data_IF_209130023180
#
_entry.id   IF_209130023180
#
_cell.length_a   1.000
_cell.length_b   1.000
_cell.length_c   1.000
_cell.angle_alpha   90.00
_cell.angle_beta   90.00
_cell.angle_gamma   90.00
#
_symmetry.space_group_name_H-M   'P 1'
#
loop_
_entity.id
_entity.type
_entity.pdbx_description
1 polymer ?
#
# COMPACT_ATOMS: atom_id res chain seq x y z
N UNK A 1 -18.94 3.89 23.56
CA UNK A 1 -20.47 4.29 23.21
C UNK A 1 -20.02 5.53 22.50
N UNK A 2 -19.04 6.76 22.94
CA UNK A 2 -18.84 7.78 21.89
C UNK A 2 -18.67 8.17 20.59
N UNK A 3 -17.70 7.36 20.34
CA UNK A 3 -17.23 7.08 19.16
C UNK A 3 -18.41 6.32 18.39
N UNK A 4 -19.04 5.92 18.91
CA UNK A 4 -20.16 4.64 18.58
C UNK A 4 -21.28 5.37 17.64
N UNK A 5 -21.70 6.41 18.30
CA UNK A 5 -22.56 7.60 18.38
C UNK A 5 -22.29 8.59 17.53
N UNK A 6 -20.74 8.87 17.74
CA UNK A 6 -20.10 9.83 16.35
C UNK A 6 -19.52 9.55 14.81
N UNK A 7 -19.76 8.33 15.01
CA UNK A 7 -19.74 7.41 13.25
C UNK A 7 -21.16 6.87 13.22
N UNK A 8 -22.24 6.90 13.73
CA UNK A 8 -23.34 6.37 13.39
C UNK A 8 -24.15 7.27 12.28
N UNK A 9 -24.96 6.39 11.45
CA UNK A 9 -25.71 7.15 10.18
C UNK A 9 -24.50 7.42 9.05
N UNK A 10 -25.27 8.49 8.87
CA UNK A 10 -24.18 9.39 7.36
C UNK A 10 -23.57 10.28 8.10
N UNK A 11 -22.26 10.19 7.61
CA UNK A 11 -21.05 11.33 7.81
C UNK A 11 -20.44 11.84 6.65
N UNK A 12 -20.02 12.66 7.08
CA UNK A 12 -18.65 13.24 5.66
C UNK A 12 -17.85 12.04 6.39
N UNK A 13 -16.55 11.81 5.33
CA UNK A 13 -15.24 11.10 5.77
C UNK A 13 -13.97 12.35 7.07
N UNK A 14 -14.75 12.98 6.81
CA UNK A 14 -13.94 14.44 7.78
C UNK A 14 -14.71 13.84 8.70
N UNK A 15 -15.81 14.11 9.59
CA UNK A 15 -16.38 13.64 10.39
C UNK A 15 -16.14 12.18 11.07
N UNK A 16 -15.99 11.33 9.88
CA UNK A 16 -15.79 10.47 10.76
C UNK A 16 -14.16 9.82 11.07
N UNK A 17 -13.46 10.64 10.30
CA UNK A 17 -11.71 10.93 10.18
C UNK A 17 -11.60 11.19 11.81
N UNK A 18 -12.25 12.27 11.43
CA UNK A 18 -12.02 13.07 13.08
C UNK A 18 -12.52 12.94 14.78
N UNK A 19 -13.79 11.89 14.61
CA UNK A 19 -14.53 10.89 15.47
C UNK A 19 -13.35 9.74 15.83
N UNK A 20 -12.48 8.98 14.45
CA UNK A 20 -11.48 8.03 14.97
C UNK A 20 -10.22 8.56 15.66
N UNK A 21 -9.61 9.68 14.89
CA UNK A 21 -8.47 10.36 15.41
C UNK A 21 -8.76 10.44 17.05
N UNK A 22 -9.92 11.05 17.52
CA UNK A 22 -10.45 11.35 18.77
C UNK A 22 -10.27 9.92 19.46
N UNK A 23 -10.79 8.73 19.34
CA UNK A 23 -10.86 7.59 19.47
C UNK A 23 -9.63 7.43 20.14
N UNK A 24 -8.50 7.41 18.73
CA UNK A 24 -6.97 7.16 19.15
C UNK A 24 -6.89 7.64 20.17
N UNK A 25 -6.93 8.95 20.26
CA UNK A 25 -6.09 10.02 21.20
C UNK A 25 -6.33 9.33 22.39
N UNK A 26 -7.68 9.39 22.81
CA UNK A 26 -8.29 9.09 24.26
C UNK A 26 -7.83 7.58 24.11
N UNK A 27 -7.12 6.36 23.52
CA UNK A 27 -6.67 5.10 24.13
C UNK A 27 -5.15 5.38 24.08
N UNK A 28 -4.84 6.45 23.87
CA UNK A 28 -3.44 6.90 24.21
C UNK A 28 -2.47 5.85 22.93
N UNK A 29 -2.63 6.01 21.67
CA UNK A 29 -2.55 4.85 20.76
C UNK A 29 -1.29 5.32 20.19
N UNK A 30 -0.63 6.17 20.26
CA UNK A 30 0.72 7.00 19.68
C UNK A 30 1.46 6.79 21.01
N UNK A 31 1.25 7.21 22.05
CA UNK A 31 1.92 6.77 23.04
C UNK A 31 2.85 5.41 23.65
N UNK A 32 1.45 4.38 23.36
CA UNK A 32 1.30 2.97 23.18
C UNK A 32 2.55 2.41 22.39
N UNK A 33 2.32 3.09 20.77
CA UNK A 33 4.03 2.78 20.17
C UNK A 33 4.83 3.33 20.48
N UNK A 34 5.28 4.58 20.88
CA UNK A 34 6.06 5.01 21.19
C UNK A 34 6.69 3.96 22.16
N UNK A 35 5.67 3.21 23.46
CA UNK A 35 6.57 2.83 23.71
C UNK A 35 7.09 1.23 24.10
N UNK A 36 6.11 1.24 22.97
CA UNK A 36 6.76 -0.04 21.73
C UNK A 36 7.98 -0.18 21.01
N UNK A 37 8.21 1.08 20.54
CA UNK A 37 9.43 1.60 19.73
C UNK A 37 10.49 1.54 20.69
N UNK A 38 10.22 1.84 22.07
CA UNK A 38 11.03 1.94 23.20
C UNK A 38 12.05 0.53 23.01
N UNK A 39 10.89 -0.38 24.00
CA UNK A 39 11.26 -1.35 24.32
C UNK A 39 11.85 -2.66 22.71
N UNK A 40 11.48 -2.58 21.32
CA UNK A 40 12.12 -3.00 20.48
C UNK A 40 13.86 -2.65 20.31
N UNK A 41 14.03 -0.75 20.51
CA UNK A 41 15.09 -0.51 20.71
C UNK A 41 16.08 -1.49 21.91
N UNK A 42 15.39 -1.29 22.96
CA UNK A 42 16.05 -2.19 23.88
C UNK A 42 16.48 -3.87 23.87
N UNK A 43 15.71 -4.16 22.92
CA UNK A 43 16.24 -5.29 22.31
C UNK A 43 16.90 -5.42 21.28
N UNK A 44 17.38 -4.44 20.76
CA UNK A 44 18.26 -3.80 19.53
C UNK A 44 17.37 -4.89 17.70
N UNK A 45 16.23 -5.31 18.26
CA UNK A 45 15.46 -5.41 17.15
C UNK A 45 14.64 -4.04 16.21
N UNK A 46 16.16 -3.64 15.44
CA UNK A 46 16.32 -2.18 14.38
C UNK A 46 15.05 -2.20 13.78
N UNK A 47 14.85 -3.25 12.67
CA UNK A 47 13.39 -3.70 12.23
C UNK A 47 12.25 -3.14 12.08
N UNK A 48 12.40 -3.80 13.45
CA UNK A 48 10.71 -3.49 14.64
C UNK A 48 10.43 -1.91 14.17
N UNK A 49 11.65 -1.13 15.34
CA UNK A 49 12.02 -0.09 15.26
C UNK A 49 11.56 0.94 13.90
N UNK A 50 11.61 0.37 13.09
CA UNK A 50 11.62 1.28 12.15
C UNK A 50 10.09 1.23 11.21
N UNK A 51 9.91 -0.16 11.63
CA UNK A 51 8.25 -0.49 10.88
C UNK A 51 7.09 0.33 12.13
N UNK A 52 7.85 0.22 13.08
CA UNK A 52 6.71 1.02 14.02
C UNK A 52 6.50 2.43 14.25
N UNK A 53 7.84 2.84 13.66
CA UNK A 53 7.99 4.32 13.40
C UNK A 53 7.12 4.92 12.74
N UNK A 54 6.77 4.21 11.58
CA UNK A 54 5.91 4.45 10.37
C UNK A 54 4.45 4.34 10.77
N UNK A 55 3.84 3.11 11.85
CA UNK A 55 2.76 2.94 11.70
C UNK A 55 1.72 4.34 11.70
N UNK A 56 1.87 5.26 13.33
CA UNK A 56 1.25 6.09 13.47
C UNK A 56 0.72 7.22 12.22
N UNK A 57 1.70 7.53 11.66
CA UNK A 57 1.66 8.89 10.43
C UNK A 57 1.12 8.08 9.24
N UNK A 58 1.13 6.51 9.24
CA UNK A 58 0.59 5.64 8.06
C UNK A 58 -0.90 5.79 8.53
N UNK A 59 -1.47 5.63 9.76
CA UNK A 59 -2.61 5.92 10.09
C UNK A 59 -3.30 6.96 9.93
N UNK A 60 -2.42 8.22 10.05
CA UNK A 60 -2.67 9.53 10.31
C UNK A 60 -2.96 9.98 8.42
N UNK A 61 -1.88 9.76 7.64
CA UNK A 61 -2.10 10.25 6.11
C UNK A 61 -3.03 9.63 5.70
N UNK A 62 -4.00 8.23 6.17
CA UNK A 62 -4.52 7.40 5.33
C UNK A 62 -5.96 8.11 5.92
N UNK A 63 -5.95 8.49 6.93
CA UNK A 63 -6.89 9.32 7.24
C UNK A 63 -7.58 10.80 6.98
N UNK A 64 -6.36 11.54 6.43
CA UNK A 64 -6.26 12.38 5.97
C UNK A 64 -6.96 12.51 4.22
N UNK A 65 -6.34 11.82 3.64
CA UNK A 65 -6.51 10.83 2.51
C UNK A 65 -8.05 10.80 2.48
N UNK A 66 -8.67 10.24 3.22
CA UNK A 66 -10.58 9.75 3.34
C UNK A 66 -11.03 11.25 3.40
N UNK A 67 -10.38 11.96 4.59
CA UNK A 67 -10.84 13.46 4.48
C UNK A 67 -11.34 13.37 3.76
N UNK A 68 -9.58 13.88 2.64
CA UNK A 68 -9.72 14.63 1.37
C UNK A 68 -10.69 14.37 0.09
N UNK A 69 -10.29 13.43 0.19
CA UNK A 69 -11.45 12.46 -0.93
C UNK A 69 -13.01 12.94 -0.80
N UNK A 70 -13.49 12.16 0.65
CA UNK A 70 -14.93 12.06 0.64
C UNK A 70 -14.84 13.78 1.88
N UNK A 71 -15.02 14.73 1.18
CA UNK A 71 -15.43 15.75 1.66
C UNK A 71 -16.81 16.71 1.78
N UNK A 72 -17.35 16.26 1.16
CA UNK A 72 -18.87 16.52 1.08
C UNK A 72 -20.07 15.30 1.17
N UNK A 73 -19.51 14.03 0.39
CA UNK A 73 -20.03 13.02 0.89
C UNK A 73 -20.22 12.27 1.74
N UNK A 74 -21.81 11.72 2.50
CA UNK A 74 -22.35 11.42 3.35
C UNK A 74 -22.28 9.63 3.35
N UNK A 75 -21.25 9.10 4.06
CA UNK A 75 -21.27 7.99 3.99
C UNK A 75 -21.72 7.17 5.43
N UNK A 76 -21.92 5.97 5.04
CA UNK A 76 -22.23 5.07 6.81
C UNK A 76 -21.08 4.92 6.65
N UNK A 77 -21.10 3.87 8.12
CA UNK A 77 -20.09 3.44 8.94
C UNK A 77 -19.75 2.12 8.35
N UNK A 78 -20.05 1.27 7.61
CA UNK A 78 -20.01 0.40 6.82
C UNK A 78 -19.24 0.73 5.63
N UNK A 79 -19.82 1.63 4.76
CA UNK A 79 -18.49 2.12 3.51
C UNK A 79 -17.32 2.74 4.35
N UNK A 80 -17.29 3.45 5.20
CA UNK A 80 -16.24 3.71 5.66
C UNK A 80 -15.35 3.37 6.30
N UNK A 81 -15.71 1.80 7.22
CA UNK A 81 -14.82 0.82 7.28
C UNK A 81 -14.02 0.13 6.51
N UNK A 82 -15.12 -0.34 4.68
CA UNK A 82 -14.40 -0.68 3.97
C UNK A 82 -13.63 0.33 3.14
N UNK A 83 -13.32 1.64 3.83
CA UNK A 83 -12.59 2.05 2.83
C UNK A 83 -11.20 2.56 3.12
N UNK A 84 -11.44 2.37 4.71
CA UNK A 84 -10.32 2.50 5.77
C UNK A 84 -9.36 1.11 5.60
N UNK A 85 -10.13 0.10 5.28
CA UNK A 85 -9.74 -1.31 5.57
C UNK A 85 -8.99 -1.45 4.05
N UNK A 86 -9.42 -1.00 3.06
CA UNK A 86 -8.64 -0.99 1.55
C UNK A 86 -7.60 0.36 1.71
N UNK A 87 -7.77 1.13 2.25
CA UNK A 87 -6.43 1.63 2.25
C UNK A 87 -5.59 1.36 2.98
N UNK A 88 -5.73 0.57 4.46
CA UNK A 88 -4.21 0.03 5.17
C UNK A 88 -3.89 -1.14 4.55
N UNK A 89 -4.93 -2.35 3.39
CA UNK A 89 -4.33 -3.09 2.95
C UNK A 89 -3.32 -2.84 1.46
N UNK A 90 -3.25 -1.76 1.46
CA UNK A 90 -3.02 -0.99 -0.18
C UNK A 90 -1.43 -0.09 0.45
N UNK A 91 -1.47 0.17 1.98
CA UNK A 91 -0.36 0.74 2.46
C UNK A 91 1.08 -0.01 2.71
N UNK A 92 2.13 0.95 1.63
CA UNK A 92 3.08 -0.47 1.86
C UNK A 92 4.43 0.57 2.87
N UNK A 93 4.61 -0.21 4.03
CA UNK A 93 5.92 0.37 4.81
C UNK A 93 7.33 0.51 4.28
N UNK A 94 7.62 1.68 4.28
CA UNK A 94 9.08 1.76 3.44
C UNK A 94 10.26 1.05 4.87
N UNK A 95 10.54 0.17 4.12
CA UNK A 95 11.97 -0.64 5.12
C UNK A 95 13.51 -0.01 4.62
N UNK A 96 13.83 0.92 5.33
CA UNK A 96 15.26 0.96 5.50
C UNK A 96 16.10 -0.38 5.62
N UNK A 97 16.88 -0.33 4.70
CA UNK A 97 17.85 -1.36 5.00
C UNK A 97 19.27 -1.21 5.64
N UNK A 98 19.20 -2.03 6.70
CA UNK A 98 20.09 -1.61 7.77
C UNK A 98 21.48 -1.97 7.71
N UNK A 99 21.87 -2.35 6.67
CA UNK A 99 23.65 -2.50 6.34
C UNK A 99 24.19 -1.74 5.18
N UNK A 100 25.29 -1.57 5.41
CA UNK A 100 25.96 -1.27 4.17
C UNK A 100 26.42 -2.32 2.90
N UNK A 101 26.84 -3.47 3.65
CA UNK A 101 26.98 -4.90 2.87
C UNK A 101 25.86 -5.35 3.02
N UNK A 102 25.25 -6.08 1.58
CA UNK A 102 23.89 -6.84 1.82
C UNK A 102 23.64 -7.53 0.38
N UNK A 103 22.86 -8.19 0.18
CA UNK A 103 22.85 -9.11 -0.75
C UNK A 103 21.35 -8.50 -0.92
N UNK A 104 21.01 -7.88 -2.30
CA UNK A 104 20.33 -7.30 -2.79
C UNK A 104 19.24 -8.46 -3.45
N UNK A 105 17.95 -9.07 -2.72
CA UNK A 105 16.52 -9.11 -3.03
C UNK A 105 16.03 -8.33 -3.86
N UNK A 106 15.55 -8.75 -5.21
CA UNK A 106 14.67 -8.01 -5.85
C UNK A 106 14.14 -9.29 -6.97
N UNK A 107 12.95 -8.17 -7.61
CA UNK A 107 12.35 -8.48 -8.78
C UNK A 107 13.40 -8.46 -10.24
N UNK A 108 13.37 -9.79 -11.02
CA UNK A 108 14.44 -9.22 -12.51
C UNK A 108 13.49 -8.01 -12.77
N UNK A 109 12.31 -7.68 -13.19
CA UNK A 109 11.91 -6.17 -13.38
C UNK A 109 11.80 -4.98 -12.76
N UNK A 110 12.71 -4.86 -11.39
CA UNK A 110 12.69 -3.85 -10.68
C UNK A 110 14.16 -3.60 -10.57
N UNK A 111 15.44 -4.42 -10.60
CA UNK A 111 16.52 -4.51 -10.57
C UNK A 111 17.14 -3.21 -11.58
N UNK A 112 18.08 -2.06 -11.19
CA UNK A 112 18.37 -1.14 -12.03
C UNK A 112 20.14 -1.10 -11.19
N UNK A 113 20.50 -2.42 -11.47
CA UNK A 113 22.20 -1.97 -10.65
C UNK A 113 23.21 -1.90 -11.59
N UNK A 114 23.93 -1.33 -11.93
CA UNK A 114 24.95 -1.16 -12.76
C UNK A 114 26.34 -1.55 -12.44
N UNK A 115 26.54 -2.43 -11.21
CA UNK A 115 27.57 -2.94 -10.95
C UNK A 115 27.83 -4.35 -9.86
N UNK A 116 27.25 -5.21 -10.47
CA UNK A 116 26.58 -6.72 -9.98
C UNK A 116 27.96 -7.39 -9.93
N UNK A 117 28.68 -7.80 -9.04
CA UNK A 117 29.45 -8.99 -9.43
C UNK A 117 29.12 -10.36 -9.47
N UNK A 118 27.85 -11.10 -9.04
CA UNK A 118 27.50 -11.85 -9.08
C UNK A 118 25.78 -11.71 -9.01
N UNK A 119 24.87 -12.68 -9.83
CA UNK A 119 23.45 -12.42 -9.97
C UNK A 119 23.13 -14.32 -10.08
N UNK A 120 21.99 -14.64 -9.06
CA UNK A 120 21.81 -15.42 -9.00
C UNK A 120 20.20 -14.91 -9.53
N UNK A 121 19.22 -16.00 -10.42
CA UNK A 121 18.30 -15.88 -10.73
C UNK A 121 17.39 -16.93 -9.95
N UNK A 122 16.40 -16.79 -9.58
CA UNK A 122 15.82 -17.76 -8.73
C UNK A 122 14.37 -18.08 -9.52
N UNK A 123 13.79 -19.50 -9.19
CA UNK A 123 12.24 -19.70 -10.21
C UNK A 123 12.33 -19.47 -11.43
N UNK A 124 13.56 -19.96 -12.47
CA UNK A 124 13.58 -20.28 -14.07
C UNK A 124 13.10 -21.57 -13.92
N UNK A 125 11.83 -21.99 -13.44
CA UNK A 125 10.64 -22.89 -14.15
C UNK A 125 10.13 -22.29 -15.63
N UNK A 126 9.63 -23.22 -16.01
CA UNK A 126 8.40 -22.93 -17.33
C UNK A 126 7.24 -22.45 -16.54
N UNK A 127 6.61 -21.12 -16.95
CA UNK A 127 5.58 -20.82 -16.76
C UNK A 127 5.74 -19.53 -15.92
N UNK A 128 6.55 -19.67 -15.38
CA UNK A 128 7.23 -18.61 -14.10
C UNK A 128 7.88 -17.52 -14.77
N UNK A 129 9.39 -18.31 -15.25
CA UNK A 129 10.35 -17.29 -16.26
C UNK A 129 10.61 -17.81 -17.71
N UNK A 130 9.98 -17.47 -18.67
CA UNK A 130 9.17 -16.23 -18.77
C UNK A 130 7.54 -16.61 -18.15
N UNK A 131 7.00 -15.59 -17.42
CA UNK A 131 5.71 -15.61 -16.12
C UNK A 131 4.80 -15.75 -17.80
N UNK A 132 3.55 -16.32 -17.37
CA UNK A 132 2.63 -16.18 -17.98
C UNK A 132 1.41 -14.33 -17.63
N UNK A 133 1.45 -14.28 -19.24
CA UNK A 133 0.65 -12.26 -18.64
C UNK A 133 -0.61 -12.88 -18.39
N UNK A 134 -1.50 -12.88 -17.13
CA UNK A 134 -2.93 -13.56 -16.82
C UNK A 134 -3.85 -12.62 -16.61
N UNK A 135 -3.83 -11.35 -16.89
CA UNK A 135 -4.91 -10.29 -16.64
C UNK A 135 -4.50 -9.22 -17.88
N UNK A 136 -5.89 -9.88 -18.53
CA UNK A 136 -6.29 -8.49 -19.28
C UNK A 136 -7.10 -7.71 -18.04
N UNK A 137 -6.83 -6.32 -18.22
CA UNK A 137 -7.36 -5.10 -17.58
C UNK A 137 -8.88 -5.10 -17.89
N UNK A 138 -9.21 -3.15 -18.08
CA UNK A 138 -10.38 -2.96 -18.09
C UNK A 138 -11.07 -3.09 -19.79
N UNK A 139 -9.74 -3.30 -20.66
CA UNK A 139 -9.79 -3.18 -21.95
C UNK A 139 -8.54 -4.64 -22.57
N UNK A 140 -9.56 -5.35 -23.26
CA UNK A 140 -9.15 -6.54 -23.87
C UNK A 140 -7.88 -6.09 -25.42
N UNK A 141 -7.10 -7.23 -25.72
CA UNK A 141 -6.37 -7.30 -26.25
C UNK A 141 -6.67 -6.74 -28.19
N UNK A 142 -7.87 -7.39 -28.26
CA UNK A 142 -8.75 -6.88 -29.46
C UNK A 142 -9.58 -5.39 -29.32
N UNK A 143 -9.94 -4.77 -28.18
CA UNK A 143 -10.16 -3.32 -28.50
C UNK A 143 -8.74 -2.58 -28.19
N UNK A 144 -7.99 -3.31 -27.61
CA UNK A 144 -6.55 -2.81 -27.75
C UNK A 144 -6.09 -2.61 -29.56
N UNK A 145 -6.70 -3.40 -30.27
CA UNK A 145 -5.91 -3.71 -31.52
C UNK A 145 -7.08 -2.66 -32.52
N UNK A 146 -7.99 -2.64 -31.90
CA UNK A 146 -9.04 -1.43 -32.66
C UNK A 146 -8.85 -0.18 -32.42
N UNK A 147 -8.42 0.01 -31.48
CA UNK A 147 -8.01 1.30 -30.78
C UNK A 147 -7.08 1.85 -31.38
N UNK A 148 -5.71 0.72 -31.78
CA UNK A 148 -4.42 1.35 -32.54
C UNK A 148 -4.65 1.56 -33.77
N UNK A 149 -5.75 1.06 -34.46
CA UNK A 149 -6.09 0.79 -36.21
C UNK A 149 -6.74 2.43 -36.17
N UNK A 150 -7.55 2.74 -35.03
CA UNK A 150 -8.24 3.87 -34.97
C UNK A 150 -6.91 5.34 -34.54
N UNK A 151 -6.16 4.93 -34.90
CA UNK A 151 -5.03 5.51 -34.09
C UNK A 151 -4.43 6.03 -32.89
N UNK A 152 -5.06 5.43 -32.08
CA UNK A 152 -4.74 5.98 -30.56
C UNK A 152 -4.15 4.43 -30.19
N UNK A 153 -2.85 5.14 -29.65
CA UNK A 153 -1.63 4.45 -29.06
C UNK A 153 -1.63 4.18 -27.55
N UNK A 154 -2.18 3.30 -27.34
CA UNK A 154 -1.83 2.81 -25.92
C UNK A 154 -0.46 1.60 -26.06
N UNK A 155 -1.04 1.45 -24.51
CA UNK A 155 0.14 0.10 -23.66
C UNK A 155 -0.14 -0.84 -24.49
N UNK A 156 1.08 -1.85 -24.50
CA UNK A 156 1.24 -2.82 -24.73
C UNK A 156 0.16 -3.69 -24.86
N UNK A 157 0.00 -4.59 -25.73
CA UNK A 157 -1.26 -5.98 -25.51
C UNK A 157 -0.25 -6.41 -25.02
N UNK A 158 -1.07 -7.96 -24.18
CA UNK A 158 -0.49 -9.09 -23.32
C UNK A 158 0.32 -10.05 -24.18
N UNK A 159 -0.35 -9.63 -25.49
CA UNK A 159 0.62 -10.93 -26.53
C UNK A 159 1.90 -10.24 -27.04
N UNK A 160 2.24 -8.91 -26.73
CA UNK A 160 3.12 -8.18 -27.12
C UNK A 160 4.08 -8.30 -25.55
N UNK A 161 3.73 -8.26 -24.85
CA UNK A 161 4.40 -8.09 -23.18
C UNK A 161 5.17 -9.46 -23.12
N UNK A 162 4.86 -11.07 -23.28
CA UNK A 162 5.10 -12.46 -23.71
C UNK A 162 6.01 -12.43 -24.27
N UNK A 163 6.62 -12.03 -25.12
CA UNK A 163 8.08 -12.03 -26.28
C UNK A 163 8.69 -11.01 -25.89
#
# INVERSE_FOLDING_TARGET
>A
MEFHENIKGKKTGKEMCHALYDFLMKLNIEEKTQALIQVFKEENLLDKVNEYRQIWDAIVDIMDQIAEVINEDKIDSEVFGRILKSGFEEYELGLIPPAIDQILVSSVQRIRSHDIKALYIVGVNDGVFPGAIADEGILTDLERESLRENGLELAKDTKSLAF
#
